data_IF_932177219262
#
_entry.id   IF_932177219262
#
_cell.length_a   1.000
_cell.length_b   1.000
_cell.length_c   1.000
_cell.angle_alpha   90.00
_cell.angle_beta   90.00
_cell.angle_gamma   90.00
#
_symmetry.space_group_name_H-M   'P 1'
#
loop_
_entity.id
_entity.type
_entity.pdbx_description
1 polymer ?
#
# COMPACT_ATOMS: atom_id res chain seq x y z
N UNK A 1 5.53 15.62 14.57
CA UNK A 1 4.55 15.07 15.62
C UNK A 1 3.68 14.50 14.87
N UNK A 2 3.39 13.21 15.47
CA UNK A 2 2.20 12.71 14.88
C UNK A 2 1.53 11.81 16.31
N UNK A 3 -0.06 12.24 15.97
CA UNK A 3 -1.27 11.95 16.74
C UNK A 3 -2.31 11.11 16.15
N UNK A 4 -2.60 9.85 16.78
CA UNK A 4 -3.30 8.95 16.45
C UNK A 4 -4.23 8.61 18.13
N UNK A 5 -5.63 8.75 17.65
CA UNK A 5 -6.64 8.46 18.56
C UNK A 5 -7.98 7.69 18.20
N UNK A 6 -8.01 7.11 18.81
CA UNK A 6 -9.28 5.86 18.74
C UNK A 6 -10.61 6.16 19.92
N UNK A 7 -11.85 5.76 19.71
CA UNK A 7 -12.91 5.90 20.63
C UNK A 7 -13.16 3.95 20.98
N UNK A 8 -11.96 3.10 21.29
CA UNK A 8 -12.02 1.99 21.59
C UNK A 8 -11.92 2.16 23.18
N UNK A 9 -12.18 0.77 24.32
CA UNK A 9 -12.19 0.90 25.30
C UNK A 9 -11.73 1.77 26.30
N UNK A 10 -10.71 1.81 25.67
CA UNK A 10 -9.41 2.96 26.66
C UNK A 10 -9.07 2.11 28.09
N UNK A 11 -8.11 2.75 28.54
CA UNK A 11 -7.34 1.79 28.94
C UNK A 11 -7.07 2.48 30.53
N UNK A 12 -6.69 1.67 31.68
CA UNK A 12 -6.57 2.07 33.61
C UNK A 12 -5.53 3.02 33.60
N UNK A 13 -5.11 4.33 33.99
CA UNK A 13 -3.80 4.88 34.34
C UNK A 13 -2.90 3.78 34.45
N UNK A 14 -2.99 2.96 36.00
CA UNK A 14 -2.24 1.61 36.44
C UNK A 14 -1.47 1.16 35.16
N UNK A 15 -2.55 0.86 34.43
CA UNK A 15 -2.00 0.04 33.26
C UNK A 15 -1.00 0.72 32.19
N UNK A 16 -1.15 1.74 32.16
CA UNK A 16 -0.64 3.16 31.64
C UNK A 16 0.96 3.22 31.51
N UNK A 17 1.23 3.07 33.46
CA UNK A 17 1.98 3.54 33.97
C UNK A 17 3.14 2.63 34.00
N UNK A 18 2.13 1.51 34.36
CA UNK A 18 3.38 0.59 34.51
C UNK A 18 3.48 -0.96 33.96
N UNK A 19 2.41 -1.37 33.25
CA UNK A 19 2.37 -2.58 31.97
C UNK A 19 1.94 -2.19 30.28
N UNK A 20 1.95 -1.03 29.95
CA UNK A 20 1.34 -0.90 28.28
C UNK A 20 2.90 -0.88 27.56
N UNK A 21 4.02 -1.04 28.27
CA UNK A 21 5.30 -0.69 27.37
C UNK A 21 6.19 -2.18 27.99
N UNK A 22 5.64 -2.64 29.02
CA UNK A 22 5.97 -4.26 29.32
C UNK A 22 5.86 -5.56 27.91
N UNK A 23 6.78 -6.42 27.91
CA UNK A 23 6.46 -7.25 26.79
C UNK A 23 5.73 -8.45 27.49
N UNK A 24 4.79 -8.96 26.21
CA UNK A 24 3.54 -9.83 26.74
C UNK A 24 2.82 -9.72 27.37
N UNK A 25 2.66 -8.37 27.93
CA UNK A 25 0.93 -7.79 28.66
C UNK A 25 0.52 -7.54 28.01
N UNK A 26 -0.93 -7.81 28.20
CA UNK A 26 -2.19 -6.98 27.44
C UNK A 26 -2.65 -6.81 28.70
N UNK A 27 -4.09 -5.58 28.08
CA UNK A 27 -4.87 -5.42 28.86
C UNK A 27 -5.96 -5.65 29.73
N UNK A 28 -6.60 -6.96 28.91
CA UNK A 28 -7.55 -7.60 29.15
C UNK A 28 -6.55 -9.53 28.96
N UNK A 29 -6.56 -10.10 30.18
CA UNK A 29 -6.69 -11.48 29.67
C UNK A 29 -7.49 -12.38 29.88
N UNK A 30 -8.61 -12.03 29.76
CA UNK A 30 -10.00 -12.78 29.62
C UNK A 30 -10.23 -13.73 28.42
N UNK A 31 -10.12 -14.87 28.43
CA UNK A 31 -10.05 -15.93 27.71
C UNK A 31 -11.01 -16.06 26.33
N UNK A 32 -12.00 -14.80 26.29
CA UNK A 32 -12.72 -13.92 25.41
C UNK A 32 -12.55 -13.22 24.76
N UNK A 33 -11.55 -12.65 24.23
CA UNK A 33 -11.46 -11.43 23.72
C UNK A 33 -11.02 -12.36 22.70
N UNK A 34 -11.77 -11.84 21.17
CA UNK A 34 -11.81 -12.08 19.84
C UNK A 34 -10.35 -11.23 19.19
N UNK A 35 -9.89 -10.62 19.92
CA UNK A 35 -8.42 -10.16 19.49
C UNK A 35 -7.33 -10.57 20.60
N UNK A 36 -6.43 -11.99 20.23
CA UNK A 36 -5.34 -12.29 20.62
C UNK A 36 -4.26 -11.59 20.10
N UNK A 37 -3.39 -11.03 20.91
CA UNK A 37 -2.52 -10.11 20.32
C UNK A 37 -1.22 -10.82 21.03
N UNK A 38 0.14 -10.48 20.57
CA UNK A 38 1.22 -10.81 21.48
C UNK A 38 1.63 -10.51 22.44
N UNK A 39 1.35 -9.28 22.88
CA UNK A 39 1.61 -8.23 23.54
C UNK A 39 3.07 -7.70 23.54
N UNK A 40 3.64 -7.71 21.92
CA UNK A 40 5.00 -7.19 21.80
C UNK A 40 5.22 -6.05 20.89
N UNK A 41 3.77 -5.59 20.03
CA UNK A 41 3.04 -4.13 19.71
C UNK A 41 4.26 -3.10 20.28
N UNK A 42 3.80 -2.83 21.49
CA UNK A 42 3.97 -1.66 22.28
C UNK A 42 5.31 -1.19 22.80
N UNK A 43 5.85 -2.36 23.38
CA UNK A 43 7.29 -2.35 23.52
C UNK A 43 7.80 -1.94 22.41
N UNK A 44 8.06 -2.91 21.26
CA UNK A 44 8.32 -2.40 20.70
C UNK A 44 8.61 -1.07 19.36
N UNK A 45 7.04 -0.31 19.52
CA UNK A 45 7.04 0.95 19.30
C UNK A 45 8.02 1.59 20.14
N UNK A 46 7.70 1.80 21.51
CA UNK A 46 8.35 2.52 22.44
C UNK A 46 10.26 2.46 22.13
N UNK A 47 10.29 0.97 22.02
CA UNK A 47 11.83 0.92 21.51
C UNK A 47 12.75 1.91 20.31
N UNK A 48 11.74 1.46 19.17
CA UNK A 48 11.86 1.97 17.70
C UNK A 48 12.20 3.64 18.27
N UNK A 49 11.08 4.12 18.78
CA UNK A 49 10.62 5.58 19.04
C UNK A 49 11.99 6.22 19.47
N UNK A 50 12.27 5.39 20.92
CA UNK A 50 13.59 5.78 21.72
C UNK A 50 15.27 5.31 21.18
N UNK A 51 15.25 4.69 19.71
CA UNK A 51 16.36 4.48 19.28
C UNK A 51 16.26 5.82 18.07
N UNK A 52 15.29 6.16 17.70
CA UNK A 52 15.18 7.72 17.19
C UNK A 52 15.30 8.52 17.83
N UNK A 53 15.36 8.45 18.75
CA UNK A 53 15.46 9.74 19.80
C UNK A 53 14.52 10.47 19.67
N UNK A 54 13.14 10.07 19.71
CA UNK A 54 11.94 10.72 19.87
C UNK A 54 11.13 10.52 21.51
N UNK A 55 10.09 10.32 21.47
CA UNK A 55 9.32 10.25 22.93
C UNK A 55 8.13 9.65 22.41
N UNK A 56 7.18 8.99 23.17
CA UNK A 56 5.95 8.33 22.91
C UNK A 56 5.24 8.67 24.50
N UNK A 57 3.98 9.14 24.21
CA UNK A 57 2.96 9.92 25.13
C UNK A 57 1.90 9.14 25.27
N UNK A 58 1.17 8.67 26.09
CA UNK A 58 0.01 7.85 26.05
C UNK A 58 -1.19 8.74 26.62
N UNK A 59 -2.39 9.20 26.60
CA UNK A 59 -3.25 9.79 27.51
C UNK A 59 -4.74 8.76 27.20
N UNK A 60 -5.41 8.08 27.76
CA UNK A 60 -6.06 7.06 27.83
C UNK A 60 -7.19 7.47 29.03
N UNK A 61 -8.38 6.89 28.91
CA UNK A 61 -9.69 7.05 30.36
C UNK A 61 -10.93 5.57 29.88
N UNK A 62 -10.55 4.50 30.50
CA UNK A 62 -11.82 3.58 30.23
C UNK A 62 -12.89 4.07 30.07
N UNK A 63 -13.54 3.24 28.45
CA UNK A 63 -14.76 3.85 27.86
C UNK A 63 -15.08 4.96 27.40
N UNK A 64 -13.95 5.69 27.16
CA UNK A 64 -13.37 6.79 26.28
C UNK A 64 -12.92 6.72 25.16
N UNK A 65 -11.53 5.58 25.24
CA UNK A 65 -10.53 5.58 24.04
C UNK A 65 -9.10 5.74 24.56
N UNK A 66 -8.21 5.77 23.38
CA UNK A 66 -6.99 6.16 23.62
C UNK A 66 -6.43 7.43 22.71
N UNK A 67 -5.62 7.80 23.10
CA UNK A 67 -4.82 8.75 22.16
C UNK A 67 -2.95 8.72 22.50
N UNK A 68 -2.23 8.47 21.66
CA UNK A 68 -0.82 8.00 21.30
C UNK A 68 -0.34 9.08 20.88
N UNK A 69 0.74 10.14 21.32
CA UNK A 69 1.42 10.78 20.68
C UNK A 69 2.92 10.79 20.40
N UNK A 70 3.25 10.88 19.57
CA UNK A 70 4.53 10.19 18.48
C UNK A 70 5.51 11.59 18.36
N UNK A 71 6.68 11.80 18.95
CA UNK A 71 7.41 13.18 19.02
C UNK A 71 8.63 12.68 18.11
N UNK A 72 9.27 12.88 16.88
CA UNK A 72 10.79 12.26 16.70
C UNK A 72 11.42 13.34 16.00
N UNK A 73 12.88 13.65 16.51
CA UNK A 73 13.04 14.58 15.78
C UNK A 73 14.09 14.06 14.27
N UNK A 74 13.75 15.08 13.39
CA UNK A 74 14.07 14.66 12.40
C UNK A 74 14.72 15.65 11.63
N UNK A 75 16.20 15.93 10.92
CA UNK A 75 17.04 16.50 10.52
C UNK A 75 16.32 16.86 9.37
N UNK A 76 16.03 18.28 8.71
CA UNK A 76 15.65 19.28 7.80
C UNK A 76 16.83 19.03 6.61
N UNK A 77 15.98 18.00 5.69
CA UNK A 77 17.17 18.05 4.21
C UNK A 77 17.30 19.32 3.90
N UNK A 78 18.04 20.12 3.77
CA UNK A 78 18.61 21.54 3.10
C UNK A 78 18.96 21.26 1.62
N UNK A 79 19.14 19.78 1.31
CA UNK A 79 19.63 19.33 -0.08
C UNK A 79 18.59 19.19 -0.79
N UNK A 80 16.88 18.77 -0.22
CA UNK A 80 15.82 18.48 -0.64
C UNK A 80 15.91 19.70 -2.09
N UNK A 81 15.68 18.56 -3.38
CA UNK A 81 14.90 19.25 -4.42
C UNK A 81 13.70 19.60 -4.26
N UNK A 82 13.03 21.01 -4.33
CA UNK A 82 11.70 21.01 -4.27
C UNK A 82 11.49 19.99 -4.86
N UNK A 83 10.35 18.99 -4.75
CA UNK A 83 9.45 18.31 -5.13
C UNK A 83 8.94 19.05 -6.17
N UNK A 84 9.45 19.21 -7.29
CA UNK A 84 8.35 19.74 -8.54
C UNK A 84 6.63 19.25 -8.82
N UNK A 85 5.94 19.77 -7.76
CA UNK A 85 4.81 19.26 -8.13
C UNK A 85 4.65 19.48 -9.82
N UNK A 86 5.04 18.55 -10.44
CA UNK A 86 4.54 18.46 -11.95
C UNK A 86 2.64 18.59 -11.68
N UNK A 87 1.99 19.75 -11.75
CA UNK A 87 0.76 19.58 -11.77
C UNK A 87 0.37 18.23 -13.22
N UNK A 88 0.27 17.14 -12.31
CA UNK A 88 -0.38 15.79 -13.10
C UNK A 88 -1.79 16.55 -13.41
N UNK A 89 -1.79 17.49 -14.32
CA UNK A 89 -3.55 17.73 -14.84
C UNK A 89 -3.14 17.01 -16.44
N UNK A 90 -2.66 15.76 -16.36
CA UNK A 90 -2.79 14.97 -17.53
C UNK A 90 -4.48 14.53 -18.00
N UNK A 91 -4.91 14.71 -18.72
CA UNK A 91 -6.30 14.10 -19.72
C UNK A 91 -6.27 12.65 -19.55
N UNK A 92 -6.38 11.89 -19.10
CA UNK A 92 -6.62 10.60 -19.35
C UNK A 92 -8.08 9.73 -19.70
N UNK A 93 -8.77 10.89 -19.87
CA UNK A 93 -10.00 10.89 -20.66
C UNK A 93 -9.81 10.00 -21.97
N UNK A 94 -10.85 8.52 -22.11
CA UNK A 94 -10.65 7.94 -23.28
C UNK A 94 -9.59 7.00 -22.51
N UNK A 95 -8.76 6.84 -22.10
CA UNK A 95 -7.74 6.04 -22.24
C UNK A 95 -8.14 4.88 -21.09
N UNK A 96 -7.96 3.67 -22.38
CA UNK A 96 -8.09 2.15 -21.88
C UNK A 96 -7.44 1.14 -20.98
N UNK A 97 -7.68 0.76 -19.84
CA UNK A 97 -6.59 0.50 -18.62
C UNK A 97 -7.56 -0.89 -18.36
N UNK A 98 -6.48 -1.77 -18.39
CA UNK A 98 -6.63 -3.22 -17.84
C UNK A 98 -6.17 -2.67 -16.13
N UNK A 99 -6.97 -3.31 -15.53
CA UNK A 99 -6.56 -2.72 -13.92
C UNK A 99 -6.61 -4.38 -13.69
N UNK A 100 -5.28 -4.88 -12.92
CA UNK A 100 -4.73 -5.73 -12.41
C UNK A 100 -4.74 -6.04 -10.79
N UNK A 101 -5.50 -6.07 -9.91
CA UNK A 101 -5.76 -6.17 -8.83
C UNK A 101 -6.97 -7.60 -8.03
N UNK A 102 -5.98 -8.25 -7.13
CA UNK A 102 -6.49 -8.69 -6.74
C UNK A 102 -7.85 -8.86 -4.85
N UNK A 103 -7.55 -7.19 -4.84
CA UNK A 103 -8.31 -7.09 -3.52
C UNK A 103 -9.30 -6.31 -3.82
N UNK A 104 -10.53 -6.57 -3.70
CA UNK A 104 -11.50 -5.83 -4.27
C UNK A 104 -11.87 -4.44 -4.04
N UNK A 105 -11.19 -4.06 -2.58
CA UNK A 105 -11.50 -2.61 -2.16
C UNK A 105 -10.36 -1.69 -2.48
N UNK A 106 -9.07 -2.45 -3.14
CA UNK A 106 -8.62 -2.00 -4.12
C UNK A 106 -8.91 -1.51 -5.51
N UNK A 107 -9.65 -2.37 -6.18
CA UNK A 107 -10.25 -2.43 -7.41
C UNK A 107 -11.28 -1.07 -7.27
N UNK A 108 -12.20 -1.23 -6.34
CA UNK A 108 -13.51 -0.41 -6.42
C UNK A 108 -12.56 1.20 -5.84
N UNK A 109 -11.53 1.12 -5.44
CA UNK A 109 -10.81 2.59 -5.06
C UNK A 109 -10.14 2.93 -6.55
N UNK A 110 -9.31 2.20 -7.37
CA UNK A 110 -8.64 2.71 -8.36
C UNK A 110 -9.56 3.14 -9.46
N UNK A 111 -10.49 1.85 -9.48
CA UNK A 111 -11.85 2.23 -10.39
C UNK A 111 -12.31 3.44 -10.55
N UNK A 112 -12.76 4.02 -9.44
CA UNK A 112 -13.58 5.06 -8.83
C UNK A 112 -12.86 6.05 -9.47
N UNK A 113 -11.28 6.09 -9.03
CA UNK A 113 -10.56 7.30 -9.18
C UNK A 113 -10.34 7.30 -10.51
N UNK A 114 -10.03 6.37 -10.98
CA UNK A 114 -9.62 6.54 -12.91
C UNK A 114 -10.59 6.59 -13.77
N UNK A 115 -11.97 6.47 -13.53
CA UNK A 115 -13.18 6.88 -14.33
C UNK A 115 -13.81 8.11 -13.55
N UNK A 116 -13.79 8.67 -12.53
CA UNK A 116 -14.07 9.96 -12.72
C UNK A 116 -13.31 11.06 -13.49
N UNK A 117 -12.13 10.70 -13.36
CA UNK A 117 -10.80 11.11 -14.68
C UNK A 117 -10.94 10.76 -15.90
N UNK A 118 -12.57 10.22 -15.93
CA UNK A 118 -12.25 9.66 -17.65
C UNK A 118 -11.89 8.91 -18.41
N UNK A 119 -10.92 7.63 -17.76
CA UNK A 119 -10.80 6.56 -18.20
C UNK A 119 -11.54 5.44 -18.51
N UNK A 120 -11.11 4.88 -19.13
CA UNK A 120 -12.45 3.22 -19.08
C UNK A 120 -11.65 2.31 -18.80
N UNK A 121 -12.47 1.65 -17.55
CA UNK A 121 -11.47 0.76 -16.90
C UNK A 121 -11.76 -0.80 -16.83
N UNK A 122 -11.59 -1.91 -17.57
CA UNK A 122 -11.76 -3.28 -17.09
C UNK A 122 -10.59 -3.69 -16.13
N UNK A 123 -11.37 -5.08 -15.13
CA UNK A 123 -10.99 -5.26 -13.97
C UNK A 123 -10.73 -6.86 -14.04
N UNK A 124 -9.33 -7.66 -13.95
CA UNK A 124 -8.73 -8.77 -13.55
C UNK A 124 -8.44 -8.86 -12.20
N UNK A 125 -8.59 -10.29 -11.66
CA UNK A 125 -8.24 -10.30 -10.18
C UNK A 125 -6.87 -10.99 -10.05
N UNK A 126 -6.11 -11.43 -11.28
CA UNK A 126 -4.63 -12.09 -11.05
C UNK A 126 -4.05 -11.90 -12.06
N UNK A 127 -2.54 -11.99 -12.45
CA UNK A 127 -2.10 -12.05 -13.16
C UNK A 127 -2.76 -13.29 -14.48
N UNK A 128 -3.07 -14.16 -14.21
CA UNK A 128 -3.49 -15.03 -15.29
C UNK A 128 -4.33 -14.88 -16.14
N UNK A 129 -5.49 -14.10 -15.72
CA UNK A 129 -6.37 -13.44 -16.04
C UNK A 129 -6.05 -12.04 -17.14
N UNK A 130 -4.97 -11.66 -16.45
CA UNK A 130 -4.59 -10.44 -17.13
C UNK A 130 -3.30 -11.20 -18.45
N UNK A 131 -3.10 -11.66 -18.40
CA UNK A 131 -2.03 -12.41 -19.56
C UNK A 131 -3.14 -12.94 -20.47
N UNK A 132 -4.58 -13.68 -19.79
CA UNK A 132 -5.67 -14.06 -20.99
C UNK A 132 -6.95 -13.27 -21.77
N UNK A 133 -6.77 -11.87 -21.13
CA UNK A 133 -7.83 -11.12 -21.82
C UNK A 133 -6.72 -10.24 -22.65
N UNK A 134 -5.34 -10.01 -22.05
CA UNK A 134 -4.57 -9.41 -22.91
C UNK A 134 -4.46 -10.29 -24.26
N UNK A 135 -4.24 -11.32 -24.06
CA UNK A 135 -3.76 -12.67 -25.31
C UNK A 135 -4.85 -12.27 -26.26
N UNK A 136 -6.22 -12.88 -25.49
CA UNK A 136 -7.90 -13.07 -26.39
C UNK A 136 -8.09 -11.27 -26.64
N UNK A 137 -7.71 -9.89 -26.51
CA UNK A 137 -7.88 -8.77 -26.99
C UNK A 137 -7.38 -8.28 -28.31
N UNK A 138 -8.06 -7.74 -29.48
CA UNK A 138 -7.28 -7.45 -30.29
C UNK A 138 -6.29 -6.19 -29.91
N UNK A 139 -5.16 -6.65 -30.83
CA UNK A 139 -3.92 -5.68 -30.60
C UNK A 139 -4.90 -4.03 -30.33
N UNK A 140 -4.16 -3.24 -29.53
CA UNK A 140 -4.22 -2.16 -29.03
C UNK A 140 -6.07 -1.65 -28.50
N UNK A 141 -6.49 -2.97 -27.89
CA UNK A 141 -7.46 -2.87 -27.06
C UNK A 141 -7.40 -2.14 -25.88
N UNK A 142 -6.36 -1.97 -24.86
CA UNK A 142 -5.11 -1.50 -24.02
C UNK A 142 -4.66 -0.65 -24.29
N UNK A 143 -4.84 0.94 -23.70
CA UNK A 143 -3.39 1.59 -24.04
C UNK A 143 -2.54 2.05 -22.47
N UNK A 144 -3.21 0.81 -21.84
CA UNK A 144 -1.90 0.63 -20.57
C UNK A 144 -2.61 -0.05 -19.40
N UNK A 145 -1.60 -0.90 -18.95
CA UNK A 145 -1.76 -2.03 -17.99
C UNK A 145 -1.15 -1.08 -16.45
N UNK A 146 -1.99 -1.39 -15.43
CA UNK A 146 -1.91 -0.96 -14.11
C UNK A 146 -1.77 -2.49 -13.57
N UNK A 147 -0.70 -3.29 -12.98
CA UNK A 147 -0.36 -4.45 -12.53
C UNK A 147 0.04 -4.71 -11.40
N UNK A 148 -0.64 -4.91 -10.00
CA UNK A 148 -0.23 -5.70 -9.15
C UNK A 148 0.58 -6.31 -9.11
N UNK A 149 1.87 -6.16 -8.19
CA UNK A 149 2.92 -7.15 -8.27
C UNK A 149 2.88 -8.01 -7.12
N UNK A 150 2.00 -8.24 -6.35
CA UNK A 150 1.55 -8.85 -5.21
C UNK A 150 0.38 -9.90 -5.53
N UNK A 151 0.11 -11.06 -6.28
CA UNK A 151 -1.21 -11.20 -5.96
C UNK A 151 -1.19 -13.02 -6.40
N UNK A 152 -2.38 -13.60 -6.07
CA UNK A 152 -2.24 -14.91 -6.15
C UNK A 152 -2.38 -15.49 -7.20
N UNK A 153 -2.37 -16.97 -7.44
CA UNK A 153 -2.08 -17.89 -8.91
C UNK A 153 -1.07 -17.44 -9.81
N UNK A 154 -0.86 -16.11 -10.38
CA UNK A 154 0.44 -15.71 -10.67
C UNK A 154 0.27 -13.96 -10.48
N UNK A 155 1.75 -13.71 -9.96
CA UNK A 155 2.35 -12.51 -9.57
C UNK A 155 2.22 -11.52 -10.74
N UNK A 156 2.45 -10.26 -10.53
CA UNK A 156 2.71 -9.39 -11.62
C UNK A 156 4.10 -9.38 -12.43
N UNK A 157 5.34 -9.80 -11.58
CA UNK A 157 6.31 -9.76 -12.64
C UNK A 157 6.13 -11.07 -13.34
N UNK A 158 5.88 -12.21 -13.28
CA UNK A 158 5.46 -13.49 -14.11
C UNK A 158 4.52 -12.99 -15.35
N UNK A 159 3.50 -12.35 -14.60
CA UNK A 159 2.66 -12.00 -15.63
C UNK A 159 2.95 -11.05 -16.70
N UNK A 160 4.17 -10.16 -16.47
CA UNK A 160 4.77 -8.97 -17.50
C UNK A 160 5.58 -9.66 -18.02
N UNK A 161 6.30 -10.93 -17.89
CA UNK A 161 7.46 -11.62 -18.79
C UNK A 161 6.07 -11.66 -19.36
N UNK A 162 5.34 -12.56 -19.25
CA UNK A 162 4.34 -13.53 -19.84
C UNK A 162 4.02 -12.63 -21.18
N UNK A 163 3.18 -12.03 -20.93
CA UNK A 163 2.51 -10.54 -21.73
C UNK A 163 3.95 -10.33 -22.60
N UNK A 164 4.78 -10.12 -22.07
CA UNK A 164 6.11 -9.23 -23.09
C UNK A 164 6.77 -10.57 -24.29
N UNK A 165 6.43 -11.88 -23.62
CA UNK A 165 6.78 -13.16 -24.68
C UNK A 165 5.66 -13.27 -25.58
N UNK A 166 4.47 -13.12 -25.64
CA UNK A 166 3.58 -13.47 -26.57
C UNK A 166 4.00 -12.63 -27.98
N UNK A 167 3.33 -13.32 -29.01
CA UNK A 167 3.98 -13.23 -30.32
C UNK A 167 2.92 -12.13 -31.02
N UNK A 168 2.48 -10.87 -30.36
CA UNK A 168 1.76 -9.83 -30.89
C UNK A 168 2.45 -8.43 -31.03
N UNK A 169 2.25 -7.61 -31.96
CA UNK A 169 3.04 -6.12 -31.49
C UNK A 169 2.81 -5.37 -30.68
N UNK A 170 1.74 -5.41 -29.93
CA UNK A 170 1.40 -4.59 -28.72
C UNK A 170 2.13 -5.00 -27.42
N UNK A 171 2.05 -6.33 -27.84
CA UNK A 171 2.82 -7.10 -26.34
C UNK A 171 4.11 -6.58 -25.95
N UNK A 172 5.12 -6.04 -26.73
CA UNK A 172 6.21 -5.72 -26.65
C UNK A 172 6.64 -4.06 -26.24
N UNK A 173 5.06 -3.28 -26.44
CA UNK A 173 5.05 -1.68 -26.81
C UNK A 173 4.51 -1.15 -25.25
N UNK A 174 2.96 -1.65 -25.40
CA UNK A 174 2.16 -1.21 -24.13
C UNK A 174 2.82 -0.98 -22.75
N UNK A 175 2.70 0.22 -22.15
CA UNK A 175 2.85 0.49 -20.79
C UNK A 175 2.38 -0.43 -20.12
N UNK A 176 3.21 -1.25 -18.98
CA UNK A 176 2.89 -1.45 -17.73
C UNK A 176 3.33 -1.26 -16.77
N UNK A 177 2.67 -0.56 -15.66
CA UNK A 177 2.92 0.02 -14.36
C UNK A 177 2.82 -0.37 -13.57
N UNK A 178 3.69 -0.92 -12.91
CA UNK A 178 3.73 -1.65 -11.55
C UNK A 178 2.72 -0.79 -10.23
N UNK A 179 1.69 -1.54 -9.59
CA UNK A 179 1.53 -0.98 -8.36
C UNK A 179 1.90 -1.84 -7.44
N UNK A 180 2.31 -1.24 -6.17
CA UNK A 180 2.98 -1.09 -4.98
C UNK A 180 2.82 -1.30 -3.80
N UNK A 181 2.56 -2.22 -2.79
CA UNK A 181 2.55 -1.30 -1.43
C UNK A 181 3.45 -0.96 -0.81
N UNK A 182 5.03 -1.15 -1.34
CA UNK A 182 6.06 -0.31 -1.11
C UNK A 182 6.63 0.24 -1.98
N UNK A 183 7.38 1.54 -2.73
CA UNK A 183 8.30 2.40 -2.79
C UNK A 183 9.64 2.17 -2.83
N UNK A 184 9.89 0.83 -2.21
CA UNK A 184 11.23 0.82 -1.82
C UNK A 184 11.91 0.43 -3.23
N UNK A 185 13.82 0.98 -3.22
CA UNK A 185 14.14 0.98 -4.99
C UNK A 185 14.44 -0.42 -5.35
N UNK A 186 14.37 -1.72 -3.98
CA UNK A 186 15.16 -2.51 -4.33
C UNK A 186 13.96 -3.65 -5.34
N UNK A 187 12.16 -3.28 -4.91
CA UNK A 187 11.19 -3.39 -5.67
C UNK A 187 11.40 -2.68 -7.09
N UNK A 188 11.22 -1.77 -7.47
CA UNK A 188 11.27 -0.57 -8.34
C UNK A 188 12.05 -1.86 -10.00
N UNK A 189 13.19 -2.38 -8.91
CA UNK A 189 14.52 -2.72 -10.23
C UNK A 189 13.76 -3.90 -10.50
N UNK A 190 13.46 -4.76 -9.57
CA UNK A 190 12.88 -6.11 -10.01
C UNK A 190 11.65 -5.91 -10.78
N UNK A 191 10.77 -4.87 -11.20
CA UNK A 191 9.64 -4.47 -11.66
C UNK A 191 10.41 -3.87 -13.33
N UNK A 192 11.31 -3.59 -13.30
CA UNK A 192 12.13 -2.91 -14.52
C UNK A 192 12.72 -4.05 -15.45
N UNK A 193 13.31 -4.90 -14.34
CA UNK A 193 13.61 -6.14 -14.76
C UNK A 193 12.97 -6.89 -15.25
N UNK A 194 11.76 -6.79 -14.96
CA UNK A 194 10.53 -7.69 -15.70
C UNK A 194 9.76 -7.46 -16.93
N UNK A 195 10.17 -6.02 -17.05
CA UNK A 195 9.88 -5.52 -18.14
C UNK A 195 8.55 -4.24 -17.89
N UNK A 196 8.44 -3.92 -16.87
CA UNK A 196 7.75 -2.77 -16.70
C UNK A 196 8.23 -1.47 -16.80
N UNK A 197 7.08 -0.41 -17.03
CA UNK A 197 8.13 1.14 -17.35
C UNK A 197 7.65 1.59 -16.55
N UNK A 198 7.01 1.29 -15.53
CA UNK A 198 7.27 2.41 -14.35
C UNK A 198 6.51 1.72 -13.25
N UNK A 199 6.35 2.38 -12.07
CA UNK A 199 5.76 1.92 -10.60
C UNK A 199 5.35 3.10 -9.63
N UNK A 200 3.97 2.63 -9.41
CA UNK A 200 3.34 3.73 -8.49
C UNK A 200 3.17 3.23 -6.83
N UNK A 201 3.39 3.33 -6.18
CA UNK A 201 2.85 3.58 -4.72
C UNK A 201 1.35 3.15 -4.83
N UNK A 202 0.40 1.92 -3.96
CA UNK A 202 -0.79 2.20 -3.68
C UNK A 202 -1.17 3.27 -2.60
N UNK A 203 -2.45 3.77 -2.97
CA UNK A 203 -2.58 4.73 -2.09
C UNK A 203 -3.01 3.99 -0.80
#
# INVERSE_FOLDING_TARGET
TRRSSDLGIGMSEEFIKNELFTPFVQADNSARSDYSGTGLGMPIVKQLVEKMGGTITVESKLGEGSCFTVVLPFKIDTNARPEEKEDFNADISGVRILLVEDNELNVEIAEFMLTENGAKVETVNNGLEAVQHFEASEPGTYDVILMDVMMPVMDGLTATKTIRSLERQDAKTIPIIAMTANAFREDAEKCMEAGMNAHLAKP
#
